data_IF_564086307884
#
_entry.id   IF_564086307884
#
_cell.length_a   1.000
_cell.length_b   1.000
_cell.length_c   1.000
_cell.angle_alpha   90.00
_cell.angle_beta   90.00
_cell.angle_gamma   90.00
#
_symmetry.space_group_name_H-M   'P 1'
#
loop_
_entity.id
_entity.type
_entity.pdbx_description
1 polymer ?
#
# COMPACT_ATOMS: atom_id res chain seq x y z
N UNK A 1 9.56 14.86 8.63
CA UNK A 1 10.14 14.96 7.27
C UNK A 1 8.84 15.65 5.87
N UNK A 2 8.07 15.22 6.54
CA UNK A 2 6.58 15.55 5.88
C UNK A 2 6.27 17.08 5.85
N UNK A 3 6.13 17.37 7.06
CA UNK A 3 5.68 19.16 7.76
C UNK A 3 6.45 19.99 7.49
N UNK A 4 7.86 19.85 7.47
CA UNK A 4 9.17 20.57 7.20
C UNK A 4 8.52 20.64 5.28
N UNK A 5 8.56 19.57 4.50
CA UNK A 5 8.69 19.96 3.37
C UNK A 5 7.14 20.36 2.77
N UNK A 6 6.34 19.97 3.49
CA UNK A 6 5.07 21.00 3.26
C UNK A 6 5.14 22.63 3.78
N UNK A 7 5.82 23.16 4.57
CA UNK A 7 6.21 24.46 5.31
C UNK A 7 7.10 24.64 4.12
N UNK A 8 7.95 24.34 3.49
CA UNK A 8 8.47 24.46 2.40
C UNK A 8 8.25 24.75 1.13
N UNK A 9 7.06 24.10 0.86
CA UNK A 9 6.64 24.16 -0.22
C UNK A 9 5.73 25.26 -0.57
N UNK A 10 4.80 25.23 0.80
CA UNK A 10 3.87 26.48 0.89
C UNK A 10 4.73 28.01 1.17
N UNK A 11 5.80 28.20 1.81
CA UNK A 11 6.91 29.21 1.43
C UNK A 11 7.17 29.21 0.04
N UNK A 12 7.84 28.11 -0.75
CA UNK A 12 7.61 28.28 -2.24
C UNK A 12 7.30 27.39 -2.75
N UNK A 13 6.38 27.69 -3.88
CA UNK A 13 5.23 27.12 -4.21
C UNK A 13 6.44 26.04 -5.55
N UNK A 14 7.05 26.40 -6.21
CA UNK A 14 8.04 26.67 -7.42
C UNK A 14 8.89 25.21 -6.64
N UNK A 15 9.40 25.39 -5.80
CA UNK A 15 9.85 24.16 -5.28
C UNK A 15 9.70 22.79 -4.76
N UNK A 16 8.13 23.06 -5.56
CA UNK A 16 7.29 21.62 -5.82
C UNK A 16 7.86 20.43 -6.45
N UNK A 17 7.67 19.31 -6.76
CA UNK A 17 8.01 18.02 -7.36
C UNK A 17 7.12 18.07 -8.59
N UNK A 18 5.26 18.20 -7.88
CA UNK A 18 4.70 18.32 -8.48
C UNK A 18 4.07 19.62 -9.20
N UNK A 19 4.86 20.82 -9.00
CA UNK A 19 4.39 22.10 -8.95
C UNK A 19 3.71 22.56 -10.78
N UNK A 20 4.51 21.98 -11.71
CA UNK A 20 4.26 21.69 -13.17
C UNK A 20 3.25 21.29 -13.02
N UNK A 21 3.02 20.07 -13.10
CA UNK A 21 1.48 19.40 -13.22
C UNK A 21 0.34 19.82 -12.40
N UNK A 22 0.87 20.20 -10.94
CA UNK A 22 -0.52 21.15 -10.30
C UNK A 22 -1.03 22.03 -11.61
N UNK A 23 -0.29 23.06 -11.79
CA UNK A 23 -0.40 23.68 -12.94
C UNK A 23 -1.32 23.60 -14.05
N UNK A 24 -1.06 22.51 -14.81
CA UNK A 24 -1.73 21.94 -16.19
C UNK A 24 -3.00 21.40 -15.33
N UNK A 25 -3.03 20.60 -14.12
CA UNK A 25 -3.91 19.99 -13.13
C UNK A 25 -5.04 21.20 -12.70
N UNK A 26 -4.72 22.39 -12.37
CA UNK A 26 -5.67 23.07 -11.84
C UNK A 26 -7.04 23.38 -12.05
N UNK A 27 -6.92 23.44 -13.28
CA UNK A 27 -8.11 23.20 -13.88
C UNK A 27 -9.06 22.16 -14.00
N UNK A 28 -8.60 21.14 -13.83
CA UNK A 28 -9.27 19.74 -13.05
C UNK A 28 -10.25 19.67 -11.61
N UNK A 29 -9.00 20.11 -11.03
CA UNK A 29 -9.35 19.92 -9.55
C UNK A 29 -10.00 21.24 -8.72
N UNK A 30 -9.88 22.71 -9.65
CA UNK A 30 -10.58 23.64 -9.48
C UNK A 30 -12.35 23.15 -9.48
N UNK A 31 -12.63 23.05 -8.50
CA UNK A 31 -14.33 23.12 -8.02
C UNK A 31 -14.48 24.58 -8.82
N UNK A 32 -15.39 24.45 -9.50
CA UNK A 32 -16.38 26.03 -9.28
C UNK A 32 -16.70 26.71 -8.32
N UNK A 33 -15.96 27.21 -7.30
CA UNK A 33 -16.35 28.31 -6.09
C UNK A 33 -17.58 28.72 -6.22
N UNK A 34 -18.51 29.05 -7.12
CA UNK A 34 -19.31 29.48 -7.06
C UNK A 34 -20.63 29.10 -6.27
N UNK A 35 -20.38 27.92 -5.65
CA UNK A 35 -21.54 27.73 -4.94
C UNK A 35 -21.15 26.42 -3.34
N UNK A 36 -20.36 26.63 -2.64
CA UNK A 36 -19.95 26.38 -1.20
C UNK A 36 -21.24 26.38 0.04
N UNK A 37 -21.54 26.73 -0.68
CA UNK A 37 -23.43 26.38 0.38
C UNK A 37 -23.92 24.99 0.80
N UNK A 38 -23.39 24.85 1.58
CA UNK A 38 -23.81 23.35 2.14
C UNK A 38 -24.72 23.20 2.25
N UNK A 39 -25.91 22.12 1.20
CA UNK A 39 -26.88 21.94 1.01
C UNK A 39 -27.35 20.97 2.09
N UNK A 40 -28.88 20.69 1.91
CA UNK A 40 -29.28 19.62 3.25
C UNK A 40 -29.11 18.36 2.36
N UNK A 41 -28.93 18.37 0.63
CA UNK A 41 -28.39 16.78 -0.21
C UNK A 41 -27.02 16.57 0.35
N UNK A 42 -25.88 17.73 0.74
CA UNK A 42 -24.87 17.36 0.89
C UNK A 42 -24.29 16.37 2.19
N UNK A 43 -25.29 17.50 2.85
CA UNK A 43 -25.57 16.65 4.29
C UNK A 43 -26.07 15.32 4.26
N UNK A 44 -26.90 14.94 3.76
CA UNK A 44 -27.77 13.59 3.52
C UNK A 44 -26.61 12.52 3.32
N UNK A 45 -25.89 12.84 1.82
CA UNK A 45 -24.74 12.27 1.14
C UNK A 45 -23.73 11.92 2.01
N UNK A 46 -23.11 12.64 2.98
CA UNK A 46 -22.24 12.67 4.37
C UNK A 46 -22.78 11.53 5.13
N UNK A 47 -23.63 11.92 5.30
CA UNK A 47 -24.87 10.76 6.20
C UNK A 47 -24.49 9.34 5.61
N UNK A 48 -24.90 9.29 4.66
CA UNK A 48 -24.50 7.85 3.58
C UNK A 48 -23.49 7.38 4.00
N UNK A 49 -22.24 8.08 3.36
CA UNK A 49 -21.31 7.58 3.64
C UNK A 49 -20.63 6.90 5.19
N UNK A 50 -20.94 8.37 6.38
CA UNK A 50 -20.92 7.47 7.30
C UNK A 50 -21.57 6.57 7.64
N UNK A 51 -22.97 5.98 7.68
CA UNK A 51 -23.92 4.97 7.76
C UNK A 51 -23.02 4.21 7.51
N UNK A 52 -22.34 3.81 5.98
CA UNK A 52 -21.74 2.79 4.96
C UNK A 52 -20.17 2.33 5.51
N UNK A 53 -19.59 3.72 6.44
CA UNK A 53 -18.41 3.18 7.09
C UNK A 53 -18.86 2.17 8.21
N UNK A 54 -19.62 2.79 9.03
CA UNK A 54 -19.95 1.82 9.90
C UNK A 54 -20.81 0.69 9.69
N UNK A 55 -21.10 0.29 9.06
CA UNK A 55 -21.08 -0.71 8.40
C UNK A 55 -20.30 -1.57 7.78
N UNK A 56 -19.04 -1.28 7.02
CA UNK A 56 -18.30 -1.92 6.84
C UNK A 56 -17.58 -2.32 8.62
N UNK A 57 -17.27 -1.16 9.43
CA UNK A 57 -16.40 -1.22 10.67
C UNK A 57 -16.97 -2.29 11.55
N UNK A 58 -18.85 -2.33 11.36
CA UNK A 58 -19.33 -3.60 12.26
C UNK A 58 -18.88 -4.65 11.74
N UNK A 59 -19.23 -4.58 10.07
CA UNK A 59 -19.12 -6.09 9.30
C UNK A 59 -17.75 -6.85 9.08
N UNK A 60 -16.94 -6.12 9.67
CA UNK A 60 -15.43 -6.35 9.80
C UNK A 60 -15.40 -7.36 11.16
N UNK A 61 -15.61 -6.33 12.18
CA UNK A 61 -15.37 -6.64 13.83
C UNK A 61 -17.04 -8.15 13.94
N UNK A 62 -17.49 -8.10 13.58
CA UNK A 62 -18.91 -9.12 14.03
C UNK A 62 -18.79 -10.24 13.23
N UNK A 63 -18.64 -9.94 12.04
CA UNK A 63 -18.51 -10.94 10.84
C UNK A 63 -17.27 -11.22 9.95
N UNK A 64 -16.36 -10.65 10.26
CA UNK A 64 -15.59 -10.88 9.75
C UNK A 64 -15.05 -10.94 8.27
N UNK A 65 -15.43 -9.54 7.31
CA UNK A 65 -15.83 -9.18 6.14
C UNK A 65 -14.45 -8.77 5.80
N UNK A 66 -14.13 -8.92 4.73
CA UNK A 66 -13.00 -9.21 4.30
C UNK A 66 -13.27 -8.50 2.41
N UNK A 67 -12.26 -8.50 1.53
CA UNK A 67 -12.37 -7.80 0.30
C UNK A 67 -13.57 -7.85 -0.70
N UNK A 68 -14.44 -8.94 -0.80
CA UNK A 68 -15.67 -8.73 -1.67
C UNK A 68 -16.73 -8.34 -1.05
N UNK A 69 -17.05 -8.52 0.15
CA UNK A 69 -18.05 -7.85 1.61
C UNK A 69 -18.14 -6.24 1.48
N UNK A 70 -16.75 -5.84 1.62
CA UNK A 70 -16.47 -4.61 1.92
C UNK A 70 -16.45 -3.70 0.32
N UNK A 71 -16.35 -4.44 -1.02
CA UNK A 71 -16.30 -3.86 -1.70
C UNK A 71 -17.62 -3.69 -2.35
N UNK A 72 -18.85 -4.43 -2.17
CA UNK A 72 -20.26 -4.60 -2.55
C UNK A 72 -20.66 -3.60 -1.71
N UNK A 73 -19.87 -3.22 -0.49
CA UNK A 73 -20.90 -2.14 0.43
C UNK A 73 -20.25 -1.00 -0.07
N UNK A 74 -19.13 -0.85 -0.26
CA UNK A 74 -18.86 0.20 -1.42
C UNK A 74 -20.02 1.02 -3.08
N UNK A 75 -19.58 0.01 -3.51
CA UNK A 75 -20.29 -0.31 -4.54
C UNK A 75 -21.90 0.40 -4.14
N UNK A 76 -22.46 -0.60 -3.07
CA UNK A 76 -24.31 -0.15 -3.26
C UNK A 76 -24.01 1.14 -2.57
N UNK A 77 -22.97 1.82 -1.30
CA UNK A 77 -22.96 3.14 -0.97
C UNK A 77 -22.79 4.20 -2.21
N UNK A 78 -22.11 3.95 -3.25
CA UNK A 78 -21.94 5.02 -4.22
C UNK A 78 -22.68 5.17 -5.04
N UNK A 79 -23.93 3.76 -5.20
CA UNK A 79 -24.80 4.35 -6.04
C UNK A 79 -26.03 5.00 -4.95
N UNK A 80 -25.83 4.64 -3.91
CA UNK A 80 -27.22 5.29 -2.78
C UNK A 80 -26.75 6.93 -2.78
N UNK A 81 -25.61 6.90 -2.57
CA UNK A 81 -24.82 8.64 -2.33
C UNK A 81 -25.19 9.45 -3.70
N UNK A 82 -25.13 8.59 -5.34
CA UNK A 82 -25.60 9.42 -6.50
C UNK A 82 -27.05 9.52 -6.00
N UNK A 83 -27.57 8.58 -6.00
CA UNK A 83 -29.09 9.16 -5.97
C UNK A 83 -29.16 9.97 -4.61
N UNK A 84 -28.93 10.13 -3.61
CA UNK A 84 -29.12 10.94 -2.85
C UNK A 84 -28.96 12.31 -2.90
N UNK A 85 -27.37 12.56 -3.83
CA UNK A 85 -27.28 13.35 -3.95
C UNK A 85 -27.73 14.22 -5.50
N UNK A 86 -28.92 13.31 -5.83
CA UNK A 86 -29.87 13.79 -6.84
C UNK A 86 -29.47 13.88 -8.42
N UNK A 87 -28.60 12.85 -8.76
CA UNK A 87 -27.57 12.53 -10.31
C UNK A 87 -28.56 11.67 -10.46
N UNK A 88 -28.78 11.80 -12.43
CA UNK A 88 -29.17 10.54 -12.63
C UNK A 88 -29.00 9.49 -12.82
N UNK A 89 -29.62 8.95 -13.24
CA UNK A 89 -28.91 7.06 -13.68
C UNK A 89 -27.63 7.83 -14.82
N UNK A 90 -28.04 8.00 -15.90
CA UNK A 90 -27.08 7.99 -16.31
C UNK A 90 -25.84 8.95 -15.45
N UNK A 91 -25.91 9.85 -15.24
CA UNK A 91 -24.89 10.20 -14.43
C UNK A 91 -24.32 9.86 -13.13
N UNK A 92 -25.03 8.57 -12.65
CA UNK A 92 -24.34 7.82 -11.69
C UNK A 92 -23.22 6.56 -12.76
N UNK A 93 -23.96 6.61 -13.59
CA UNK A 93 -23.03 5.67 -14.77
C UNK A 93 -21.88 6.05 -15.63
N UNK A 94 -21.77 7.49 -15.61
CA UNK A 94 -20.72 8.06 -16.41
C UNK A 94 -19.56 8.08 -15.16
N UNK A 95 -19.92 8.29 -13.81
CA UNK A 95 -18.93 8.70 -12.98
C UNK A 95 -18.48 7.25 -12.43
N UNK A 96 -18.86 6.19 -12.42
CA UNK A 96 -18.65 4.85 -12.52
C UNK A 96 -18.15 5.07 -13.40
N UNK A 97 -17.84 4.66 -14.53
CA UNK A 97 -16.90 4.71 -16.15
C UNK A 97 -15.78 5.57 -15.84
N UNK A 98 -15.86 6.64 -15.49
CA UNK A 98 -14.85 7.81 -15.14
C UNK A 98 -13.93 7.12 -13.97
N UNK A 99 -14.53 6.66 -12.74
CA UNK A 99 -13.93 5.74 -12.08
C UNK A 99 -13.00 4.52 -12.15
N UNK A 100 -13.22 3.54 -12.93
CA UNK A 100 -12.74 2.26 -13.51
C UNK A 100 -12.27 3.26 -14.71
N UNK A 101 -11.79 4.13 -15.40
CA UNK A 101 -10.84 4.37 -16.47
C UNK A 101 -9.61 4.93 -15.46
N UNK A 102 -9.26 5.99 -14.50
CA UNK A 102 -8.60 6.05 -13.55
C UNK A 102 -8.30 5.35 -12.82
N UNK A 103 -8.62 4.00 -12.24
CA UNK A 103 -8.27 3.08 -11.36
C UNK A 103 -7.66 1.62 -13.28
N UNK A 104 -7.76 1.94 -14.33
CA UNK A 104 -7.70 0.92 -14.70
C UNK A 104 -6.29 0.25 -15.25
N UNK A 105 -5.34 1.03 -15.41
CA UNK A 105 -3.75 1.32 -15.10
C UNK A 105 -3.31 0.71 -14.07
N UNK A 106 -4.02 0.95 -13.07
CA UNK A 106 -3.59 -0.14 -11.85
C UNK A 106 -4.12 -1.55 -11.73
N UNK A 107 -5.12 -1.52 -11.86
CA UNK A 107 -5.43 -2.86 -12.29
C UNK A 107 -5.02 -3.43 -13.37
N UNK A 108 -4.24 -2.74 -14.11
CA UNK A 108 -3.58 -3.90 -15.49
C UNK A 108 -1.99 -4.39 -14.68
N UNK A 109 -1.46 -3.03 -14.06
CA UNK A 109 -0.45 -3.71 -13.53
C UNK A 109 -0.55 -4.85 -12.68
N UNK A 110 -1.56 -4.44 -11.47
CA UNK A 110 -1.51 -5.28 -10.38
C UNK A 110 -1.56 -7.21 -11.51
N UNK A 111 -2.71 -7.33 -12.07
CA UNK A 111 -2.82 -8.12 -12.99
C UNK A 111 -1.13 -8.59 -13.64
N UNK A 112 -0.56 -7.98 -14.45
CA UNK A 112 0.57 -8.37 -15.08
C UNK A 112 2.08 -8.52 -13.84
N UNK A 113 1.64 -8.13 -12.64
CA UNK A 113 2.76 -8.30 -11.42
C UNK A 113 2.03 -10.00 -10.93
N UNK A 114 0.80 -9.93 -10.92
CA UNK A 114 0.42 -11.73 -10.43
C UNK A 114 0.61 -12.27 -11.39
N UNK A 115 1.09 -12.25 -12.34
CA UNK A 115 1.66 -12.99 -13.35
C UNK A 115 3.27 -13.15 -13.42
N UNK A 116 3.91 -12.44 -13.40
CA UNK A 116 5.33 -12.80 -12.43
C UNK A 116 5.81 -13.89 -11.49
N UNK A 117 4.33 -13.08 -10.12
CA UNK A 117 4.41 -14.33 -8.94
C UNK A 117 4.65 -15.71 -9.54
N UNK A 118 3.34 -15.66 -10.74
CA UNK A 118 2.98 -16.90 -11.11
C UNK A 118 4.05 -18.07 -11.65
N UNK A 119 4.78 -17.09 -12.44
CA UNK A 119 5.80 -18.04 -12.47
C UNK A 119 6.87 -18.24 -12.56
N UNK A 120 7.45 -17.52 -10.87
CA UNK A 120 7.90 -17.21 -10.17
C UNK A 120 7.74 -18.76 -8.47
N UNK A 121 6.65 -18.61 -8.91
CA UNK A 121 6.04 -19.98 -8.02
C UNK A 121 6.49 -21.26 -8.41
N UNK A 122 5.99 -21.28 -10.23
CA UNK A 122 5.82 -22.26 -10.56
C UNK A 122 7.36 -23.23 -11.11
N UNK A 123 8.59 -21.69 -11.20
CA UNK A 123 9.60 -22.02 -11.64
C UNK A 123 10.47 -22.48 -10.46
N UNK A 124 9.84 -22.47 -9.01
CA UNK A 124 10.59 -22.65 -7.85
C UNK A 124 11.33 -21.82 -7.74
N UNK A 125 11.86 -21.00 -8.40
CA UNK A 125 13.21 -19.56 -8.17
C UNK A 125 12.87 -19.26 -6.77
N UNK A 126 11.56 -19.00 -5.78
CA UNK A 126 11.38 -18.53 -4.40
C UNK A 126 11.96 -19.89 -3.60
N UNK A 127 11.61 -21.05 -3.75
CA UNK A 127 12.08 -21.56 -3.03
C UNK A 127 13.80 -21.86 -3.52
N UNK A 128 14.59 -21.96 -4.43
CA UNK A 128 15.86 -21.89 -4.49
C UNK A 128 16.39 -21.03 -4.26
N UNK A 129 15.77 -19.57 -4.24
CA UNK A 129 16.21 -18.41 -3.41
C UNK A 129 16.54 -18.27 -1.96
N UNK A 130 15.45 -18.83 -1.14
CA UNK A 130 15.03 -19.40 0.12
C UNK A 130 16.37 -20.55 0.61
N UNK A 131 16.62 -21.53 -0.02
CA UNK A 131 17.44 -22.69 -0.08
C UNK A 131 18.55 -22.08 0.22
N UNK A 132 19.39 -21.27 -0.72
CA UNK A 132 20.60 -20.62 -1.09
C UNK A 132 20.87 -19.52 0.16
N UNK A 133 19.62 -19.07 0.43
CA UNK A 133 20.46 -18.57 1.92
C UNK A 133 20.09 -18.98 3.10
N UNK A 134 19.11 -19.95 3.47
CA UNK A 134 19.75 -20.86 4.42
C UNK A 134 21.51 -21.14 4.76
N UNK A 135 21.33 -21.54 3.63
CA UNK A 135 23.35 -22.09 3.54
C UNK A 135 23.79 -20.82 3.78
N UNK A 136 23.75 -20.10 3.16
CA UNK A 136 24.80 -18.94 3.02
C UNK A 136 24.75 -18.23 5.03
N UNK A 137 23.28 -18.46 5.79
CA UNK A 137 23.21 -17.39 6.99
C UNK A 137 23.65 -18.44 7.81
N UNK A 138 23.76 -19.84 7.79
CA UNK A 138 24.30 -20.89 9.45
C UNK A 138 25.62 -19.72 9.62
N UNK A 139 25.82 -19.53 10.74
CA UNK A 139 27.36 -19.24 11.38
C UNK A 139 27.50 -17.49 11.87
N UNK A 140 26.45 -16.91 10.77
CA UNK A 140 26.14 -15.74 10.72
C UNK A 140 26.28 -14.45 11.95
N UNK A 141 26.36 -13.69 12.72
CA UNK A 141 26.06 -13.13 14.16
C UNK A 141 24.81 -12.42 13.43
N UNK A 142 23.78 -13.02 15.65
CA UNK A 142 22.64 -12.42 15.43
C UNK A 142 22.25 -11.10 14.36
N UNK A 143 22.87 -9.92 15.11
CA UNK A 143 22.51 -8.51 14.14
C UNK A 143 22.69 -9.15 12.06
N UNK A 144 23.93 -9.22 11.79
CA UNK A 144 23.58 -9.23 10.32
C UNK A 144 22.84 -10.39 9.97
N UNK A 145 22.63 -11.48 11.13
CA UNK A 145 21.56 -12.46 10.19
C UNK A 145 19.90 -11.82 10.07
N UNK A 146 19.96 -10.75 10.92
CA UNK A 146 18.43 -10.20 10.92
C UNK A 146 18.40 -9.33 9.64
N UNK A 147 19.50 -8.36 9.61
CA UNK A 147 19.63 -7.14 8.70
C UNK A 147 20.22 -7.96 7.18
N UNK A 148 20.28 -9.52 6.88
CA UNK A 148 20.23 -10.30 5.63
C UNK A 148 18.74 -11.11 5.69
N UNK A 149 18.37 -11.41 6.51
CA UNK A 149 17.03 -11.85 6.80
C UNK A 149 15.89 -10.69 6.26
N UNK A 150 16.27 -9.11 6.67
CA UNK A 150 15.29 -8.23 6.09
C UNK A 150 15.52 -7.95 4.52
N UNK A 151 16.39 -8.07 4.49
CA UNK A 151 16.49 -7.62 2.39
C UNK A 151 16.14 -8.72 2.03
N UNK A 152 16.02 -9.76 2.21
CA UNK A 152 15.73 -11.28 2.01
C UNK A 152 14.08 -10.77 1.49
N UNK A 153 13.49 -10.78 2.92
CA UNK A 153 12.04 -10.33 3.00
C UNK A 153 12.00 -9.23 1.95
N UNK A 154 12.49 -8.00 2.20
CA UNK A 154 12.04 -7.53 1.05
C UNK A 154 12.49 -7.10 -0.22
N UNK A 155 13.48 -8.73 -1.27
CA UNK A 155 13.44 -8.63 -2.34
C UNK A 155 12.19 -9.36 -2.33
N UNK A 156 11.75 -10.14 -1.74
CA UNK A 156 10.66 -11.27 -2.00
C UNK A 156 9.32 -11.00 -1.93
N UNK A 157 9.29 -9.24 -1.28
CA UNK A 157 8.50 -8.49 -1.08
C UNK A 157 8.06 -7.94 -2.27
N UNK A 158 9.08 -7.56 -3.11
CA UNK A 158 8.79 -6.99 -4.75
C UNK A 158 7.65 -7.88 -5.72
N UNK A 159 8.05 -9.45 -5.34
CA UNK A 159 7.44 -10.42 -6.17
C UNK A 159 6.01 -10.67 -5.42
N UNK A 160 6.18 -11.13 -4.01
CA UNK A 160 4.73 -10.96 -3.11
C UNK A 160 4.59 -10.12 -2.03
N UNK A 161 3.62 -9.00 -2.98
CA UNK A 161 3.16 -7.80 -1.96
C UNK A 161 2.37 -8.44 -1.40
N UNK A 162 1.77 -9.47 -1.18
CA UNK A 162 0.60 -9.51 0.03
C UNK A 162 1.44 -10.59 1.31
N UNK A 163 1.13 -9.50 2.31
CA UNK A 163 2.02 -10.32 3.73
C UNK A 163 1.50 -11.53 4.04
N UNK A 164 0.34 -11.94 4.47
CA UNK A 164 -0.42 -13.65 4.22
C UNK A 164 0.40 -14.36 3.21
N UNK A 165 0.55 -13.75 2.05
CA UNK A 165 0.86 -14.86 1.07
C UNK A 165 2.86 -15.06 1.10
N UNK A 166 3.41 -13.96 1.21
CA UNK A 166 4.88 -13.92 1.73
C UNK A 166 5.32 -14.60 2.84
N UNK A 167 4.36 -14.71 4.42
CA UNK A 167 4.27 -15.28 5.70
C UNK A 167 4.57 -16.73 4.84
N UNK A 168 3.34 -17.22 4.38
CA UNK A 168 3.03 -18.32 4.15
C UNK A 168 4.21 -19.46 3.07
N UNK A 169 4.65 -18.56 2.17
CA UNK A 169 6.13 -19.25 2.09
C UNK A 169 7.59 -18.95 2.73
N UNK A 170 7.38 -17.80 3.38
CA UNK A 170 8.98 -17.87 4.45
C UNK A 170 8.86 -17.66 5.46
N UNK A 171 7.64 -18.22 6.19
CA UNK A 171 8.10 -18.39 7.39
C UNK A 171 8.48 -20.04 7.87
N UNK A 172 7.87 -21.33 7.66
CA UNK A 172 8.38 -22.34 7.33
C UNK A 172 9.81 -22.59 7.39
N UNK A 173 10.56 -21.90 6.49
CA UNK A 173 12.01 -21.51 6.90
C UNK A 173 12.44 -20.60 7.32
N UNK A 174 12.14 -19.35 7.42
CA UNK A 174 12.71 -18.31 8.28
C UNK A 174 13.01 -18.42 10.02
N UNK A 175 11.41 -18.95 10.19
CA UNK A 175 11.23 -19.37 11.63
C UNK A 175 12.24 -20.43 12.29
N UNK A 176 12.46 -21.72 11.82
CA UNK A 176 13.35 -22.69 12.19
C UNK A 176 14.75 -21.91 11.98
N UNK A 177 15.07 -21.05 11.25
CA UNK A 177 16.59 -20.64 11.11
C UNK A 177 16.72 -19.63 12.16
N UNK A 178 15.94 -18.59 12.97
CA UNK A 178 16.11 -18.20 13.69
C UNK A 178 16.55 -18.60 15.43
N UNK A 179 15.57 -20.16 15.41
CA UNK A 179 15.94 -21.04 16.32
C UNK A 179 17.72 -21.66 16.23
N UNK A 180 17.87 -21.79 15.08
CA UNK A 180 19.06 -22.27 14.71
C UNK A 180 20.54 -21.31 14.87
N UNK A 181 19.94 -19.69 14.82
CA UNK A 181 20.73 -19.00 14.96
C UNK A 181 20.79 -18.07 16.51
N UNK A 182 19.94 -18.90 17.65
CA UNK A 182 19.98 -18.13 18.91
C UNK A 182 19.09 -17.08 18.62
N UNK A 183 18.42 -16.92 18.00
CA UNK A 183 17.76 -15.70 17.66
C UNK A 183 15.96 -16.15 17.68
N UNK A 184 15.18 -15.12 18.76
CA UNK A 184 13.97 -15.49 18.64
C UNK A 184 13.01 -15.41 17.58
N UNK A 185 12.41 -16.74 17.17
CA UNK A 185 11.53 -16.94 16.19
C UNK A 185 10.34 -15.87 16.03
N UNK A 186 10.05 -15.26 17.12
CA UNK A 186 9.11 -13.82 16.86
C UNK A 186 9.43 -12.72 16.22
N UNK A 187 10.91 -12.60 16.34
CA UNK A 187 11.27 -11.10 15.53
C UNK A 187 11.50 -11.77 14.04
N UNK A 188 11.35 -13.15 13.40
CA UNK A 188 11.07 -13.25 11.74
C UNK A 188 9.62 -12.85 11.41
N UNK A 189 9.12 -12.76 12.33
CA UNK A 189 7.56 -11.95 12.09
C UNK A 189 7.76 -10.36 11.92
N UNK A 190 8.37 -10.12 12.98
CA UNK A 190 8.83 -8.73 12.81
C UNK A 190 9.39 -7.86 11.59
N UNK A 191 10.54 -9.05 11.65
CA UNK A 191 11.37 -8.38 9.88
C UNK A 191 10.29 -8.65 8.80
N UNK A 192 9.83 -9.62 8.37
CA UNK A 192 8.90 -9.96 8.05
C UNK A 192 7.63 -8.82 7.51
N UNK A 193 6.67 -8.10 8.30
CA UNK A 193 5.76 -7.13 8.71
C UNK A 193 6.63 -5.57 8.42
N UNK A 194 7.89 -5.60 8.70
CA UNK A 194 8.79 -3.82 8.41
C UNK A 194 9.15 -4.02 6.63
N UNK A 195 9.66 -5.67 6.44
CA UNK A 195 10.38 -5.47 4.80
C UNK A 195 8.88 -5.25 4.46
N UNK A 196 7.81 -6.11 4.53
CA UNK A 196 6.74 -6.27 3.29
C UNK A 196 6.46 -4.57 3.72
N UNK A 197 6.00 -3.82 4.65
CA UNK A 197 5.13 -2.79 4.35
C UNK A 197 5.75 -1.49 3.85
N UNK A 198 7.48 -1.64 4.07
CA UNK A 198 8.32 -0.57 3.74
C UNK A 198 8.51 -0.80 2.23
N UNK A 199 8.73 -1.86 1.73
CA UNK A 199 8.98 -2.67 0.40
C UNK A 199 7.57 -1.84 -0.38
N UNK A 200 6.47 -2.33 0.17
CA UNK A 200 4.86 -1.72 -0.81
C UNK A 200 4.86 -0.55 -0.65
N UNK A 201 5.42 0.20 0.19
CA UNK A 201 5.04 1.90 -0.25
C UNK A 201 5.94 2.20 -0.93
N UNK A 202 7.29 1.67 -1.73
CA UNK A 202 7.56 1.68 -2.71
C UNK A 202 7.34 0.98 -3.99
N UNK A 203 7.09 -0.13 -3.92
CA UNK A 203 7.02 -1.04 -4.92
C UNK A 203 5.26 -0.67 -6.01
N UNK A 204 5.94 -1.21 -7.17
CA UNK A 204 4.89 -0.87 -8.50
C UNK A 204 4.26 -2.19 -7.99
N UNK A 205 4.40 -2.77 -7.74
CA UNK A 205 3.39 -4.06 -7.65
C UNK A 205 2.66 -4.03 -6.39
N UNK A 206 2.84 -3.10 -5.57
CA UNK A 206 1.58 -3.36 -4.18
C UNK A 206 0.38 -2.29 -4.45
N UNK A 207 -0.78 -2.98 -4.93
CA UNK A 207 -2.11 -2.58 -5.73
C UNK A 207 -2.45 -1.12 -5.13
N UNK A 208 -2.20 -1.30 -3.59
CA UNK A 208 -2.61 0.31 -2.79
C UNK A 208 -1.78 1.04 -2.53
N UNK A 209 -0.50 0.95 -3.46
CA UNK A 209 0.36 2.39 -3.67
C UNK A 209 -0.54 2.39 -4.95
N UNK A 210 0.25 2.04 -6.01
CA UNK A 210 -0.65 2.15 -6.90
C UNK A 210 -2.19 2.84 -7.52
N UNK A 211 -3.06 1.75 -6.49
CA UNK A 211 -4.10 2.78 -6.84
C UNK A 211 -4.01 4.25 -6.26
N UNK A 212 -3.39 4.34 -5.10
CA UNK A 212 -3.33 5.52 -4.25
C UNK A 212 -2.49 6.64 -5.28
N UNK A 213 -1.44 6.11 -5.66
CA UNK A 213 -1.00 7.21 -7.18
C UNK A 213 -1.84 7.51 -8.44
N UNK A 214 -2.55 7.04 -8.79
CA UNK A 214 -3.69 7.07 -9.52
C UNK A 214 -4.64 7.73 -9.46
N UNK A 215 -5.07 7.84 -8.14
CA UNK A 215 -6.35 8.42 -7.66
C UNK A 215 -5.55 10.01 -7.67
N UNK A 216 -4.38 10.65 -7.17
CA UNK A 216 -3.48 11.72 -6.62
C UNK A 216 -3.32 12.02 -7.90
N UNK A 217 -3.31 11.14 -9.20
CA UNK A 217 -2.47 11.57 -10.37
C UNK A 217 -1.43 11.79 -10.53
N UNK A 218 -0.41 11.03 -9.44
CA UNK A 218 0.93 11.42 -9.38
C UNK A 218 1.57 10.07 -9.74
N UNK A 219 2.72 10.46 -10.67
CA UNK A 219 3.80 9.66 -11.62
C UNK A 219 4.70 8.56 -10.36
N UNK A 220 5.23 7.44 -10.65
CA UNK A 220 6.06 6.44 -9.68
C UNK A 220 7.38 7.46 -9.65
N UNK A 221 7.64 8.00 -10.47
CA UNK A 221 9.08 8.54 -10.59
C UNK A 221 8.79 10.26 -9.08
N UNK A 222 7.74 10.83 -9.76
CA UNK A 222 7.71 11.53 -8.37
C UNK A 222 7.41 11.41 -7.06
N UNK A 223 7.04 10.28 -6.93
CA UNK A 223 6.92 9.83 -5.46
C UNK A 223 8.15 9.37 -4.64
N UNK A 224 8.81 8.55 -5.93
CA UNK A 224 10.33 8.28 -5.71
C UNK A 224 11.17 9.24 -4.97
N UNK A 225 11.15 10.48 -6.01
CA UNK A 225 12.06 11.72 -5.83
C UNK A 225 11.74 12.30 -3.98
N UNK A 226 10.25 11.99 -4.19
CA UNK A 226 9.85 12.77 -2.53
C UNK A 226 10.12 12.32 -1.50
N UNK A 227 10.09 10.49 -0.95
CA UNK A 227 9.81 9.56 -0.34
C UNK A 227 11.36 8.88 -0.20
N UNK A 228 12.36 8.98 -1.00
CA UNK A 228 13.49 8.21 -1.22
C UNK A 228 14.28 8.51 0.74
N UNK A 229 14.54 9.58 0.63
CA UNK A 229 14.90 10.16 2.55
C UNK A 229 14.12 9.36 3.25
N UNK A 230 12.62 9.69 3.57
CA UNK A 230 12.37 9.10 4.65
C UNK A 230 12.11 7.56 4.46
N UNK A 231 12.63 6.84 3.24
CA UNK A 231 12.35 5.77 3.22
C UNK A 231 13.78 5.14 3.84
N UNK A 232 14.60 5.45 3.58
CA UNK A 232 16.06 5.43 4.32
C UNK A 232 15.99 5.28 5.71
N UNK A 233 15.63 6.80 6.05
CA UNK A 233 15.74 6.68 7.29
C UNK A 233 14.99 5.45 8.27
N UNK A 234 13.25 5.50 7.80
CA UNK A 234 12.63 4.67 8.19
C UNK A 234 12.87 3.15 8.12
N UNK A 235 13.88 2.57 7.00
CA UNK A 235 14.60 1.38 6.97
C UNK A 235 15.36 1.19 7.94
N UNK A 236 16.18 2.10 8.04
CA UNK A 236 17.44 2.53 9.31
C UNK A 236 17.05 2.19 10.52
N UNK A 237 15.56 2.63 11.19
CA UNK A 237 14.78 2.42 12.12
C UNK A 237 14.22 1.31 12.54
N UNK A 238 13.52 0.36 11.13
CA UNK A 238 12.99 -0.97 11.18
C UNK A 238 14.36 -1.83 11.73
N UNK A 239 15.85 -1.80 10.91
CA UNK A 239 16.53 -2.86 11.31
C UNK A 239 17.13 -2.65 12.91
N UNK A 240 16.81 -1.31 13.18
CA UNK A 240 17.65 -1.12 14.33
C UNK A 240 16.21 -2.00 15.57
N UNK A 241 15.05 -1.82 15.31
CA UNK A 241 14.16 -2.41 16.01
C UNK A 241 13.85 -3.81 15.82
N UNK A 242 14.07 -4.30 14.37
CA UNK A 242 14.07 -6.10 14.18
C UNK A 242 15.16 -6.75 15.24
N UNK A 243 16.59 -5.80 15.19
CA UNK A 243 17.70 -6.75 15.92
C UNK A 243 17.79 -6.36 17.14
N UNK A 244 16.77 -5.75 17.98
CA UNK A 244 16.85 -5.35 19.27
C UNK A 244 15.46 -6.53 19.81
N UNK A 245 14.34 -6.59 18.96
CA UNK A 245 13.83 -7.64 18.95
C UNK A 245 14.29 -8.75 18.75
N UNK A 246 15.44 -9.10 18.44
CA UNK A 246 15.80 -10.26 18.02
C UNK A 246 16.95 -10.67 19.05
N UNK A 247 17.41 -9.59 19.90
CA UNK A 247 18.24 -9.59 20.99
C UNK A 247 17.18 -10.20 22.46
N UNK A 248 15.84 -9.61 22.33
CA UNK A 248 14.75 -9.88 23.13
C UNK A 248 14.42 -11.53 23.22
#
# INVERSE_FOLDING_TARGET
YVIRYEIKVKKNPTGSITYQDDLLKKQEFMMDEKDTRFTLRDKLVLLVFAVGMGIIVYGILAHGWYMDEISGVFLAMGILMGIVGGLSEKEIAEQFVIGVKDLAFAAVVIGVCRGILVVAENGMIIDTILNYLSGALAGVGSAAFVAVMYLVQSLLSLLVPSSSALASLTMPIMAPLCDLQGVNPEASVTVLQFANQLTNMLSPTAGMTVAGLAVCKITFGQRWKTIWKFFILVTVMALVFCTISAML
#
